data_IF_919785077920
#
_entry.id   IF_919785077920
#
_cell.length_a   1.000
_cell.length_b   1.000
_cell.length_c   1.000
_cell.angle_alpha   90.00
_cell.angle_beta   90.00
_cell.angle_gamma   90.00
#
_symmetry.space_group_name_H-M   'P 1'
#
loop_
_entity.id
_entity.type
_entity.pdbx_description
1 polymer ?
#
# COMPACT_ATOMS: atom_id res chain seq x y z
N UNK A 1 -64.44 -3.50 21.47
CA UNK A 1 -63.39 -4.42 21.20
C UNK A 1 -62.26 -3.95 20.23
N UNK A 2 -60.82 -3.75 21.16
CA UNK A 2 -59.89 -2.93 20.48
C UNK A 2 -58.86 -4.44 19.72
N UNK A 3 -58.58 -3.88 18.90
CA UNK A 3 -57.73 -4.37 17.72
C UNK A 3 -56.11 -4.21 17.97
N UNK A 4 -55.39 -4.74 18.89
CA UNK A 4 -54.04 -4.74 18.21
C UNK A 4 -53.75 -5.29 17.31
N UNK A 5 -52.90 -4.00 16.33
CA UNK A 5 -52.07 -4.08 15.24
C UNK A 5 -50.83 -4.76 15.72
N UNK A 6 -50.26 -6.09 15.43
CA UNK A 6 -49.14 -6.35 16.44
C UNK A 6 -48.28 -6.05 14.97
N UNK A 7 -47.26 -5.23 15.25
CA UNK A 7 -45.76 -4.85 14.71
C UNK A 7 -44.89 -6.33 14.15
N UNK A 8 -44.70 -6.61 12.93
CA UNK A 8 -44.23 -7.35 12.18
C UNK A 8 -42.61 -6.46 11.97
N UNK A 9 -42.10 -6.92 13.20
CA UNK A 9 -40.13 -6.73 13.23
C UNK A 9 -39.39 -7.67 12.85
N UNK A 10 -39.48 -8.20 11.28
CA UNK A 10 -38.84 -9.06 11.15
C UNK A 10 -38.13 -9.30 9.94
N UNK A 11 -37.34 -7.97 9.69
CA UNK A 11 -36.80 -7.25 8.55
C UNK A 11 -35.29 -6.69 9.18
N UNK A 12 -35.27 -6.58 10.02
CA UNK A 12 -33.74 -5.89 10.83
C UNK A 12 -32.32 -7.02 10.79
N UNK A 13 -32.39 -8.44 10.78
CA UNK A 13 -31.40 -9.11 10.95
C UNK A 13 -30.59 -9.68 9.37
N UNK A 14 -31.36 -9.38 8.75
CA UNK A 14 -30.69 -9.56 6.99
C UNK A 14 -30.07 -8.77 6.79
N UNK A 15 -30.41 -7.46 6.88
CA UNK A 15 -30.08 -6.07 6.38
C UNK A 15 -28.57 -5.73 7.26
N UNK A 16 -28.80 -5.91 8.93
CA UNK A 16 -27.61 -5.93 9.76
C UNK A 16 -26.69 -7.03 9.32
N UNK A 17 -26.96 -8.09 9.30
CA UNK A 17 -25.76 -9.07 8.59
C UNK A 17 -25.10 -8.81 7.22
N UNK A 18 -25.28 -8.10 6.39
CA UNK A 18 -25.05 -7.71 5.11
C UNK A 18 -24.22 -6.45 5.16
N UNK A 19 -24.78 -5.38 5.87
CA UNK A 19 -24.27 -4.26 6.39
C UNK A 19 -22.83 -4.50 7.45
N UNK A 20 -23.04 -5.69 8.31
CA UNK A 20 -21.76 -6.05 9.35
C UNK A 20 -20.69 -6.79 8.17
N UNK A 21 -21.02 -7.56 7.26
CA UNK A 21 -20.46 -8.35 6.33
C UNK A 21 -19.54 -7.23 5.62
N UNK A 22 -20.67 -6.25 5.11
CA UNK A 22 -19.89 -5.07 4.22
C UNK A 22 -18.89 -4.40 5.15
N UNK A 23 -18.91 -3.99 6.16
CA UNK A 23 -17.93 -3.08 7.08
C UNK A 23 -16.91 -4.41 7.61
N UNK A 24 -16.77 -5.52 7.72
CA UNK A 24 -16.01 -6.54 7.81
C UNK A 24 -15.45 -6.60 6.48
N UNK A 25 -15.60 -6.99 5.54
CA UNK A 25 -15.32 -6.98 3.95
C UNK A 25 -14.49 -5.55 3.97
N UNK A 26 -14.71 -4.21 4.19
CA UNK A 26 -14.19 -3.14 4.26
C UNK A 26 -12.86 -3.14 5.14
N UNK A 27 -12.88 -3.83 6.56
CA UNK A 27 -12.19 -3.68 7.10
C UNK A 27 -10.67 -4.52 6.80
N UNK A 28 -10.99 -5.69 6.09
CA UNK A 28 -10.49 -6.57 5.87
C UNK A 28 -9.38 -5.99 4.98
N UNK A 29 -7.99 -5.31 5.01
CA UNK A 29 -6.80 -4.58 4.28
C UNK A 29 -7.34 -5.40 2.68
N UNK A 30 -7.08 -4.69 1.90
CA UNK A 30 -7.26 -5.45 0.35
C UNK A 30 -5.32 -6.50 0.62
N UNK A 31 -6.25 -7.80 0.02
CA UNK A 31 -5.10 -8.79 -0.51
C UNK A 31 -4.04 -8.24 -1.12
N UNK A 32 -2.28 -8.19 -0.55
CA UNK A 32 -1.56 -7.76 -1.13
C UNK A 32 -1.68 -7.73 -2.37
N UNK A 33 -2.09 -9.04 -3.22
CA UNK A 33 -2.63 -9.68 -4.16
C UNK A 33 -3.30 -8.33 -5.12
N UNK A 34 -3.62 -7.66 -4.24
CA UNK A 34 -4.49 -6.87 -5.26
C UNK A 34 -4.13 -5.36 -5.22
N UNK A 35 -3.02 -5.28 -4.49
CA UNK A 35 -2.43 -3.92 -4.84
C UNK A 35 -1.61 -3.73 -5.99
N UNK A 36 -1.62 -2.65 -6.77
CA UNK A 36 -0.96 -1.98 -7.57
C UNK A 36 0.71 -1.62 -7.36
N UNK A 37 1.56 -1.56 -8.21
CA UNK A 37 3.19 -1.49 -7.88
C UNK A 37 2.96 0.01 -7.10
N UNK A 38 2.22 0.98 -7.49
CA UNK A 38 2.44 2.05 -6.89
C UNK A 38 1.67 2.04 -4.86
N UNK A 39 0.90 0.90 -5.17
CA UNK A 39 0.62 1.24 -4.00
C UNK A 39 1.23 0.37 -2.52
N UNK A 40 2.04 -0.68 -3.26
CA UNK A 40 2.98 -1.80 -2.17
C UNK A 40 4.25 -0.63 -2.33
N UNK A 41 4.57 0.11 -3.15
CA UNK A 41 5.40 0.94 -3.07
C UNK A 41 5.24 1.91 -1.59
N UNK A 42 4.04 2.80 -2.11
CA UNK A 42 3.51 3.46 -0.67
C UNK A 42 3.63 2.43 0.35
N UNK A 43 2.82 1.69 0.51
CA UNK A 43 2.71 0.86 1.94
C UNK A 43 3.80 0.43 2.24
N UNK A 44 5.10 0.24 1.81
CA UNK A 44 6.32 0.30 1.86
C UNK A 44 7.10 1.13 2.75
N UNK A 45 6.81 2.56 2.72
CA UNK A 45 7.13 4.26 2.75
C UNK A 45 6.89 4.29 4.37
N UNK A 46 5.58 2.92 4.80
CA UNK A 46 5.00 3.72 6.34
C UNK A 46 6.23 3.34 7.54
N UNK A 47 7.17 2.39 7.30
CA UNK A 47 7.99 1.93 8.25
C UNK A 47 8.34 3.10 8.90
N UNK A 48 9.69 2.68 9.66
CA UNK A 48 10.56 3.10 10.29
C UNK A 48 11.89 3.26 9.87
N UNK A 49 12.35 4.43 9.01
CA UNK A 49 13.49 4.36 8.81
C UNK A 49 14.88 3.35 9.12
N UNK A 50 15.43 3.29 8.50
CA UNK A 50 17.30 2.36 9.04
C UNK A 50 18.13 1.69 7.83
N UNK A 51 18.89 2.51 8.05
CA UNK A 51 20.14 2.17 6.74
C UNK A 51 20.03 0.42 6.10
N UNK A 52 19.33 0.78 4.79
CA UNK A 52 19.34 -0.07 3.91
C UNK A 52 20.20 -1.38 3.02
N UNK A 53 20.94 -0.11 2.55
CA UNK A 53 22.16 -0.57 2.03
C UNK A 53 23.38 0.03 2.01
N UNK A 54 24.61 -0.21 1.88
CA UNK A 54 25.68 0.61 1.46
C UNK A 54 26.15 0.67 -0.10
N UNK A 55 26.30 1.60 -0.87
CA UNK A 55 26.49 1.84 -1.89
C UNK A 55 27.79 2.55 -2.64
N UNK A 56 28.51 1.26 -3.14
CA UNK A 56 30.12 1.68 -3.54
C UNK A 56 29.46 2.28 -5.26
N UNK A 57 30.71 2.85 -6.01
CA UNK A 57 30.69 2.98 -7.20
C UNK A 57 31.92 4.08 -7.56
N UNK A 58 32.05 4.37 -8.44
CA UNK A 58 33.04 4.98 -8.99
C UNK A 58 32.29 6.79 -9.03
N UNK A 59 33.80 7.58 -9.47
CA UNK A 59 33.66 8.59 -9.11
C UNK A 59 32.66 9.31 -10.13
N UNK A 60 32.61 8.70 -11.40
CA UNK A 60 31.71 9.30 -12.58
C UNK A 60 30.04 9.06 -12.37
N UNK A 61 30.16 7.42 -11.36
CA UNK A 61 28.62 6.99 -10.95
C UNK A 61 28.40 7.78 -9.97
N UNK A 62 29.06 8.47 -8.51
CA UNK A 62 28.59 9.78 -8.31
C UNK A 62 28.17 10.60 -8.57
N UNK A 63 29.17 11.26 -9.51
CA UNK A 63 28.95 12.72 -10.21
C UNK A 63 27.62 12.55 -10.98
N UNK A 64 27.05 11.39 -11.86
CA UNK A 64 25.82 11.42 -12.12
C UNK A 64 24.91 11.32 -11.54
N UNK A 65 24.58 10.63 -10.02
CA UNK A 65 23.74 10.60 -9.21
C UNK A 65 23.58 12.21 -8.48
N UNK A 66 25.12 12.62 -8.29
CA UNK A 66 24.67 14.17 -7.53
C UNK A 66 23.91 15.10 -8.87
N UNK A 67 24.35 14.98 -10.15
CA UNK A 67 23.81 15.64 -11.19
C UNK A 67 22.33 15.87 -11.53
N UNK A 68 21.50 14.29 -11.61
CA UNK A 68 20.61 13.82 -11.37
C UNK A 68 19.67 14.61 -10.15
N UNK A 69 20.29 14.40 -8.81
CA UNK A 69 19.73 14.27 -7.73
C UNK A 69 19.20 16.13 -7.68
N UNK A 70 20.10 16.65 -7.95
CA UNK A 70 19.86 18.27 -8.19
C UNK A 70 18.99 18.45 -9.36
N UNK A 71 19.45 18.13 -10.31
CA UNK A 71 18.52 18.13 -11.34
C UNK A 71 16.60 18.08 -11.10
N UNK A 72 16.38 16.55 -10.21
CA UNK A 72 15.17 16.45 -9.70
C UNK A 72 14.76 17.42 -8.78
N UNK A 73 15.84 18.20 -8.00
CA UNK A 73 15.24 18.86 -6.64
C UNK A 73 15.48 17.93 -5.52
N UNK A 74 15.81 16.56 -5.76
CA UNK A 74 16.09 15.24 -4.58
C UNK A 74 16.97 15.41 -3.64
N UNK A 75 17.09 14.82 -3.23
CA UNK A 75 18.07 14.21 -2.35
C UNK A 75 18.67 12.59 -2.99
N UNK A 76 19.83 12.59 -2.95
CA UNK A 76 20.54 11.49 -3.60
C UNK A 76 19.64 10.34 -3.27
N UNK A 77 19.21 9.96 -1.73
CA UNK A 77 18.80 8.62 -1.14
C UNK A 77 17.33 8.68 -1.43
N UNK A 78 16.62 9.77 -1.75
CA UNK A 78 15.31 10.13 -2.17
C UNK A 78 15.18 9.93 -4.37
N UNK A 79 16.50 10.25 -4.25
CA UNK A 79 16.25 9.71 -6.02
C UNK A 79 16.30 8.43 -6.41
N UNK A 80 17.50 7.75 -5.52
CA UNK A 80 17.57 6.36 -5.89
C UNK A 80 16.05 5.50 -5.34
N UNK A 81 16.07 6.08 -3.85
CA UNK A 81 14.68 5.36 -3.64
C UNK A 81 13.28 5.24 -4.41
N UNK A 82 13.01 6.57 -4.95
CA UNK A 82 12.08 6.63 -6.07
C UNK A 82 12.23 5.72 -7.79
N UNK A 83 13.75 5.46 -7.95
CA UNK A 83 14.01 5.02 -8.84
C UNK A 83 14.00 2.97 -8.67
N UNK A 84 14.42 2.92 -7.52
CA UNK A 84 14.67 1.64 -7.10
C UNK A 84 13.34 0.44 -6.39
N UNK A 85 12.71 1.81 -5.55
CA UNK A 85 11.58 0.86 -5.09
C UNK A 85 10.58 0.13 -6.16
N UNK A 86 10.07 1.52 -6.95
CA UNK A 86 9.14 1.13 -8.31
C UNK A 86 9.47 -0.14 -9.31
N UNK A 87 11.08 0.18 -9.33
CA UNK A 87 11.46 -1.01 -10.07
C UNK A 87 11.62 -2.43 -10.00
N UNK A 88 11.91 -2.71 -7.93
CA UNK A 88 11.90 -3.83 -7.59
C UNK A 88 10.33 -4.64 -7.45
N UNK A 89 9.26 -3.46 -6.70
CA UNK A 89 7.78 -4.26 -7.11
C UNK A 89 7.35 -4.54 -8.16
N UNK A 90 7.95 -4.00 -9.31
CA UNK A 90 7.36 -4.62 -10.66
C UNK A 90 7.97 -5.78 -11.02
N UNK A 91 9.23 -5.97 -10.51
CA UNK A 91 9.66 -7.53 -10.96
C UNK A 91 9.52 -8.19 -10.09
N UNK A 92 9.72 -8.02 -8.68
CA UNK A 92 9.50 -9.17 -8.19
C UNK A 92 9.00 -8.86 -6.75
N UNK A 93 7.89 -7.77 -6.54
CA UNK A 93 6.73 -7.34 -5.87
C UNK A 93 5.77 -8.29 -5.51
N UNK A 94 5.09 -8.75 -6.92
CA UNK A 94 4.22 -10.12 -6.45
C UNK A 94 4.42 -11.17 -5.79
N UNK A 95 5.47 -11.81 -6.38
CA UNK A 95 6.76 -13.14 -5.90
C UNK A 95 7.30 -13.14 -4.45
N UNK A 96 7.24 -11.15 -3.95
CA UNK A 96 7.73 -11.40 -2.68
C UNK A 96 6.68 -11.98 -1.91
N UNK A 97 5.33 -11.23 -2.02
CA UNK A 97 4.00 -11.84 -1.48
C UNK A 97 3.58 -13.05 -1.34
N UNK A 98 3.92 -13.95 -2.41
CA UNK A 98 3.55 -15.45 -2.18
C UNK A 98 4.56 -16.29 -1.27
N UNK A 99 5.14 -15.15 -0.71
CA UNK A 99 6.41 -16.60 0.35
C UNK A 99 5.96 -16.58 1.22
#
# INVERSE_FOLDING_TARGET
MAQIKKRNTASSGRGQREAEEAFIAAAEAPSVESLSVEQRVSKRAEGRYFGLISYRGTEEQKALIDFAAKEAGLSKQKLIEEILMPELEKRYGEKFEQR
#
